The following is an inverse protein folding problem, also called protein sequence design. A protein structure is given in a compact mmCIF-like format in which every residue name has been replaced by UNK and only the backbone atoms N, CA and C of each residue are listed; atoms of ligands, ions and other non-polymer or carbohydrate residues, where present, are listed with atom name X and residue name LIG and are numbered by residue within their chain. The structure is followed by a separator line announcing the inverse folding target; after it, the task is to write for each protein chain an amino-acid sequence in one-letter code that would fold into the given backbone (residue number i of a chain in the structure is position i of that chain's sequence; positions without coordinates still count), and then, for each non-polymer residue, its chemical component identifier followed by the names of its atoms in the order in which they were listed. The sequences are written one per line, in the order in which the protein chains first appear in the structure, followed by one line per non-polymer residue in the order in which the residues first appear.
data_IF_554907051326
#
_entry.id   IF_554907051326
#
_cell.length_a   1.000
_cell.length_b   1.000
_cell.length_c   1.000
_cell.angle_alpha   90.00
_cell.angle_beta   90.00
_cell.angle_gamma   90.00
#
_symmetry.space_group_name_H-M   'P 1'
#
loop_
_entity.id
_entity.type
_entity.pdbx_description
1 polymer ?
#
# COMPACT_ATOMS: atom_id res chain seq x y z
N UNK A 1 -26.51 0.66 7.10
CA UNK A 1 -24.41 0.09 7.35
C UNK A 1 -23.90 1.64 6.95
N UNK A 2 -22.69 1.78 8.28
CA UNK A 2 -22.01 2.83 8.28
C UNK A 2 -21.03 3.06 7.21
N UNK A 3 -20.32 2.14 7.44
CA UNK A 3 -18.81 2.33 6.26
C UNK A 3 -18.66 0.99 5.79
N UNK A 4 -18.38 0.90 4.65
CA UNK A 4 -17.97 0.20 3.40
C UNK A 4 -16.82 0.86 3.26
N UNK A 5 -15.52 -0.56 3.35
CA UNK A 5 -14.13 -0.70 3.17
C UNK A 5 -14.42 -1.25 2.33
N UNK A 6 -13.00 -1.32 1.29
CA UNK A 6 -12.62 -1.74 0.00
C UNK A 6 -11.52 -1.63 -0.15
N UNK A 7 -10.74 -2.79 -1.41
CA UNK A 7 -9.62 -2.33 -1.87
C UNK A 7 -9.62 -3.03 -3.56
N UNK A 8 -10.65 -2.48 -4.03
CA UNK A 8 -10.68 -3.27 -5.52
C UNK A 8 -9.35 -3.04 -5.86
N UNK A 9 -8.85 -4.16 -6.88
CA UNK A 9 -7.90 -4.66 -7.41
C UNK A 9 -7.62 -3.48 -8.92
N UNK A 10 -6.78 -2.65 -8.18
CA UNK A 10 -5.83 -2.54 -9.80
C UNK A 10 -4.52 -2.88 -10.25
N UNK A 11 -4.34 -4.05 -10.66
CA UNK A 11 -3.52 -4.52 -10.73
C UNK A 11 -2.75 -3.80 -12.39
N UNK A 12 -3.47 -2.97 -12.76
CA UNK A 12 -2.90 -2.09 -14.05
C UNK A 12 -1.79 -1.18 -14.02
N UNK A 13 -2.52 -0.74 -12.80
CA UNK A 13 -1.61 0.83 -12.13
C UNK A 13 -0.76 0.48 -11.27
N UNK A 14 -0.60 -0.81 -11.01
CA UNK A 14 0.72 -0.51 -10.35
C UNK A 14 2.23 -0.02 -10.81
N UNK A 15 2.68 0.90 -10.04
CA UNK A 15 4.02 0.97 -10.55
C UNK A 15 5.21 -0.07 -10.81
N UNK A 16 4.96 -1.15 -9.99
CA UNK A 16 5.58 -2.43 -10.31
C UNK A 16 5.36 -3.69 -11.62
N UNK A 17 3.88 -3.51 -11.94
CA UNK A 17 3.44 -3.75 -13.19
C UNK A 17 3.64 -3.08 -14.54
N UNK A 18 3.04 -4.59 -15.32
CA UNK A 18 2.87 -4.20 -17.06
C UNK A 18 1.95 -3.02 -17.27
N UNK A 19 2.15 -1.57 -17.05
CA UNK A 19 0.97 -0.50 -17.16
C UNK A 19 0.66 -0.95 -18.41
N UNK A 20 -0.84 -0.30 -19.08
CA UNK A 20 -0.93 0.09 -20.11
C UNK A 20 -1.52 -1.02 -21.13
N UNK A 21 -0.55 -2.34 -20.95
CA UNK A 21 -0.33 -3.34 -21.81
C UNK A 21 -0.99 -4.38 -21.85
N UNK A 22 -1.83 -4.09 -20.44
CA UNK A 22 -2.55 -5.26 -19.78
C UNK A 22 -3.79 -4.77 -19.59
N UNK A 23 -4.26 -3.90 -19.64
CA UNK A 23 -6.05 -3.28 -19.69
C UNK A 23 -6.98 -4.38 -20.40
N UNK A 24 -7.48 -4.14 -20.17
CA UNK A 24 -8.73 -5.14 -20.57
C UNK A 24 -8.55 -6.87 -20.41
N UNK A 25 -7.37 -7.41 -20.08
CA UNK A 25 -6.84 -8.14 -20.58
C UNK A 25 -7.12 -8.85 -18.93
N UNK A 26 -7.90 -10.48 -19.10
CA UNK A 26 -7.90 -11.71 -17.71
C UNK A 26 -6.54 -11.65 -16.95
N UNK A 27 -6.90 -11.30 -15.54
CA UNK A 27 -5.81 -11.40 -14.78
C UNK A 27 -5.58 -13.23 -13.94
N UNK A 28 -5.04 -13.89 -13.55
CA UNK A 28 -5.38 -14.90 -12.72
C UNK A 28 -4.25 -14.27 -11.28
N UNK A 29 -5.28 -14.40 -10.04
CA UNK A 29 -4.36 -14.47 -8.70
C UNK A 29 -3.98 -15.70 -8.20
N UNK A 30 -2.75 -15.78 -7.55
CA UNK A 30 -2.24 -16.80 -7.02
C UNK A 30 -2.94 -17.83 -6.04
N UNK A 31 -3.97 -17.35 -6.32
CA UNK A 31 -4.90 -18.05 -5.10
C UNK A 31 -5.84 -18.69 -5.44
N UNK A 32 -5.45 -18.82 -6.85
CA UNK A 32 -6.60 -19.96 -7.20
C UNK A 32 -7.84 -19.37 -8.09
N UNK A 33 -8.06 -18.08 -7.85
CA UNK A 33 -9.11 -17.22 -8.55
C UNK A 33 -9.49 -17.46 -10.18
N UNK A 34 -10.42 -17.85 -10.74
CA UNK A 34 -10.85 -17.76 -11.78
C UNK A 34 -9.80 -16.52 -12.52
N UNK A 35 -9.82 -16.71 -14.15
CA UNK A 35 -9.34 -15.55 -14.72
C UNK A 35 -10.66 -14.37 -14.87
N UNK A 36 -10.25 -13.30 -14.72
CA UNK A 36 -11.12 -12.12 -14.66
C UNK A 36 -10.69 -10.94 -15.28
N UNK A 37 -11.31 -10.17 -15.39
CA UNK A 37 -10.92 -8.65 -15.96
C UNK A 37 -11.48 -8.05 -14.85
N UNK A 38 -10.07 -7.15 -14.31
CA UNK A 38 -10.01 -6.31 -12.98
C UNK A 38 -10.20 -5.08 -13.01
N UNK A 39 -9.97 -4.23 -14.33
CA UNK A 39 -10.60 -2.98 -14.20
C UNK A 39 -11.76 -2.47 -14.18
N UNK A 40 -12.71 -3.11 -13.99
CA UNK A 40 -14.28 -2.57 -13.63
C UNK A 40 -14.17 -3.03 -12.12
N UNK A 41 -13.93 -3.59 -11.57
CA UNK A 41 -13.84 -4.06 -10.24
C UNK A 41 -14.55 -2.48 -9.04
N UNK A 42 -13.63 -1.94 -9.62
CA UNK A 42 -13.89 -0.45 -8.93
C UNK A 42 -15.71 0.08 -8.73
N UNK A 43 -15.48 -0.03 -10.27
CA UNK A 43 -16.77 0.66 -10.70
C UNK A 43 -18.36 -0.32 -10.12
N UNK A 44 -17.88 -1.81 -9.99
CA UNK A 44 -18.46 -2.80 -9.07
C UNK A 44 -18.79 -2.17 -7.47
N UNK A 45 -17.49 -1.79 -7.18
CA UNK A 45 -17.49 -1.02 -5.97
C UNK A 45 -18.42 -0.14 -5.64
N UNK A 46 -18.27 0.70 -6.76
CA UNK A 46 -19.29 2.14 -6.27
C UNK A 46 -20.90 1.67 -6.77
N UNK A 47 -21.27 0.62 -7.30
CA UNK A 47 -22.39 0.22 -7.83
C UNK A 47 -22.70 -0.46 -6.44
N UNK A 48 -22.08 -1.17 -5.83
CA UNK A 48 -22.20 -1.85 -4.05
C UNK A 48 -22.44 -0.69 -3.39
N UNK A 49 -21.72 0.27 -3.01
CA UNK A 49 -21.54 1.53 -2.60
C UNK A 49 -23.62 2.23 -3.09
N UNK A 50 -23.50 1.96 -3.74
CA UNK A 50 -25.18 2.85 -4.87
C UNK A 50 -26.17 2.02 -4.32
N UNK A 51 -26.25 0.74 -3.91
CA UNK A 51 -27.38 0.06 -3.95
C UNK A 51 -27.44 0.24 -2.01
N UNK A 52 -26.50 -0.14 -1.47
CA UNK A 52 -25.87 -0.62 0.61
C UNK A 52 -26.21 1.09 1.44
N UNK A 53 -26.05 2.12 0.33
CA UNK A 53 -26.10 3.19 0.60
C UNK A 53 -25.74 3.68 2.19
N UNK A 54 -24.10 3.23 2.56
CA UNK A 54 -23.30 3.42 3.55
C UNK A 54 -22.80 4.69 3.64
N UNK A 55 -23.14 5.35 5.19
CA UNK A 55 -22.79 6.55 5.50
C UNK A 55 -21.09 7.50 4.82
N UNK A 56 -20.33 6.68 4.79
CA UNK A 56 -19.15 6.76 4.47
C UNK A 56 -18.44 5.25 3.33
N UNK A 57 -17.88 6.03 2.50
CA UNK A 57 -17.16 4.81 1.14
C UNK A 57 -15.85 4.96 1.70
N UNK A 58 -14.71 4.43 1.63
CA UNK A 58 -13.55 4.27 1.55
C UNK A 58 -12.95 3.21 1.24
N UNK A 59 -12.04 3.74 -0.52
CA UNK A 59 -11.76 2.50 -1.34
C UNK A 59 -10.24 3.08 -1.19
N UNK A 60 -9.22 2.47 -1.35
CA UNK A 60 -8.07 2.27 -0.94
C UNK A 60 -7.56 1.80 -2.84
N UNK A 61 -6.19 2.46 -3.04
CA UNK A 61 -5.47 1.57 -4.41
C UNK A 61 -4.36 2.24 -4.36
N UNK A 62 -3.49 1.72 -5.01
CA UNK A 62 -2.22 1.88 -5.48
C UNK A 62 -1.54 3.51 -6.28
N UNK A 63 -0.59 4.36 -5.76
CA UNK A 63 -0.63 5.36 -6.56
C UNK A 63 -0.47 5.94 -8.07
N UNK A 64 0.36 4.80 -8.73
CA UNK A 64 -0.10 4.73 -10.11
C UNK A 64 -1.31 5.07 -10.50
N UNK A 65 -2.85 5.00 -9.80
CA UNK A 65 -3.58 5.10 -10.29
C UNK A 65 -3.56 7.00 -10.81
N UNK A 66 -2.70 7.71 -10.12
CA UNK A 66 -2.71 9.11 -10.10
C UNK A 66 -1.76 9.74 -11.14
N UNK A 67 -1.48 8.62 -11.94
CA UNK A 67 -0.62 8.91 -13.12
C UNK A 67 -0.65 8.51 -14.34
N UNK A 68 -0.10 9.30 -15.82
CA UNK A 68 -0.43 8.73 -16.74
C UNK A 68 -1.36 9.02 -17.11
N UNK A 69 -2.09 7.96 -18.17
CA UNK A 69 -3.47 7.82 -18.49
C UNK A 69 -4.51 7.14 -17.78
N UNK A 70 -4.07 6.68 -16.01
CA UNK A 70 -4.63 6.62 -15.50
C UNK A 70 -5.83 7.71 -14.67
N UNK A 71 -5.82 9.06 -15.05
CA UNK A 71 -6.41 10.07 -14.86
C UNK A 71 -7.49 9.91 -14.94
N UNK A 72 -8.28 9.73 -16.10
CA UNK A 72 -9.38 9.62 -16.43
C UNK A 72 -10.51 8.21 -15.93
N UNK A 73 -9.67 7.22 -15.59
CA UNK A 73 -9.96 6.61 -14.79
C UNK A 73 -10.65 7.22 -13.54
N UNK A 74 -9.13 7.95 -12.86
CA UNK A 74 -9.74 9.08 -11.63
C UNK A 74 -11.02 9.55 -11.59
N UNK A 75 -10.92 10.41 -12.98
CA UNK A 75 -12.11 11.14 -13.02
C UNK A 75 -13.73 10.56 -13.13
N UNK A 76 -13.38 9.51 -13.49
CA UNK A 76 -14.64 8.59 -14.06
C UNK A 76 -15.41 7.63 -12.44
N UNK A 77 -14.43 7.76 -12.02
CA UNK A 77 -14.54 7.20 -10.00
C UNK A 77 -14.91 8.17 -9.44
N UNK A 78 -14.70 9.76 -9.45
CA UNK A 78 -15.27 10.63 -9.05
C UNK A 78 -16.61 10.90 -9.36
N UNK A 79 -17.09 10.92 -10.75
CA UNK A 79 -18.42 11.40 -11.70
C UNK A 79 -19.62 9.74 -11.11
N UNK A 80 -18.95 8.29 -10.89
CA UNK A 80 -20.05 7.44 -10.54
C UNK A 80 -19.91 7.35 -9.31
N UNK A 81 -19.27 8.08 -8.37
CA UNK A 81 -19.46 8.10 -6.78
C UNK A 81 -20.48 9.81 -6.86
N UNK A 82 -20.52 10.34 -7.44
CA UNK A 82 -21.28 11.54 -7.72
C UNK A 82 -22.54 11.37 -8.45
N UNK A 83 -22.77 10.44 -9.24
CA UNK A 83 -24.04 9.74 -9.43
C UNK A 83 -24.58 8.87 -8.55
N UNK A 84 -23.64 7.85 -7.43
CA UNK A 84 -24.07 7.05 -6.61
C UNK A 84 -24.59 7.99 -5.44
N UNK A 85 -24.72 9.16 -4.72
CA UNK A 85 -25.21 10.37 -3.99
C UNK A 85 -23.96 10.72 -3.09
N UNK A 86 -22.57 10.63 -3.51
CA UNK A 86 -21.31 10.73 -2.80
C UNK A 86 -20.35 12.08 -2.89
N UNK A 87 -20.18 12.98 -1.85
CA UNK A 87 -18.92 13.77 -1.94
C UNK A 87 -17.73 12.58 -1.82
N UNK A 88 -17.04 12.92 -2.87
CA UNK A 88 -15.62 12.09 -2.86
C UNK A 88 -14.21 12.90 -3.02
N UNK A 89 -13.09 12.62 -2.23
CA UNK A 89 -12.17 13.32 -2.07
C UNK A 89 -11.14 11.74 -2.18
N UNK A 90 -9.90 12.32 -2.30
CA UNK A 90 -8.95 11.44 -2.54
C UNK A 90 -7.61 11.82 -1.88
N UNK A 91 -6.57 11.34 -1.05
CA UNK A 91 -5.36 11.24 -0.58
C UNK A 91 -4.86 10.47 -0.85
N UNK A 92 -3.63 11.15 -0.65
CA UNK A 92 -2.23 10.30 -1.33
C UNK A 92 -1.84 10.24 0.07
N UNK A 93 -1.37 9.13 0.82
CA UNK A 93 -1.47 9.03 2.38
C UNK A 93 0.42 7.96 2.34
N UNK A 94 1.19 7.96 3.06
CA UNK A 94 2.66 7.39 3.47
C UNK A 94 2.51 7.22 4.85
N UNK A 95 2.54 5.65 4.49
CA UNK A 95 2.13 5.08 6.54
C UNK A 95 3.29 5.55 7.39
N UNK A 96 4.54 6.24 6.58
CA UNK A 96 5.61 6.04 7.34
C UNK A 96 4.88 7.36 8.26
N UNK A 97 4.26 8.44 8.27
CA UNK A 97 3.76 9.54 8.97
C UNK A 97 2.91 9.06 9.57
N UNK A 98 2.24 7.52 9.61
CA UNK A 98 1.38 7.68 10.34
C UNK A 98 1.29 5.99 11.26
N UNK A 99 2.59 5.92 11.98
CA UNK A 99 2.65 5.11 12.89
C UNK A 99 3.21 3.94 12.34
N UNK A 100 3.30 3.78 11.10
CA UNK A 100 3.95 2.42 10.49
C UNK A 100 5.46 2.65 9.93
N UNK A 101 6.67 1.39 10.66
CA UNK A 101 7.50 1.35 9.91
C UNK A 101 8.21 1.08 8.81
N UNK A 102 6.99 1.57 7.84
CA UNK A 102 7.60 1.43 6.57
C UNK A 102 7.07 2.61 5.69
N UNK A 103 7.58 3.14 4.47
CA UNK A 103 7.51 3.96 3.16
C UNK A 103 6.64 3.33 2.67
N UNK A 104 5.15 3.26 2.66
CA UNK A 104 4.15 3.37 1.74
C UNK A 104 3.31 3.77 1.28
N UNK A 105 3.27 4.37 0.12
CA UNK A 105 1.94 5.76 -0.21
C UNK A 105 0.92 5.01 -0.90
N UNK A 106 -0.04 5.10 -0.75
CA UNK A 106 -1.25 4.52 -0.89
C UNK A 106 -2.52 5.85 -1.38
N UNK A 107 -3.13 5.99 -2.79
CA UNK A 107 -4.02 6.59 -2.33
C UNK A 107 -5.47 6.06 -1.63
N UNK A 108 -6.11 6.76 -1.03
CA UNK A 108 -7.55 6.35 0.16
C UNK A 108 -8.71 7.46 -1.13
N UNK A 109 -9.84 7.29 -1.34
CA UNK A 109 -11.07 7.48 -1.61
C UNK A 109 -11.56 7.23 -0.38
N UNK A 110 -12.09 8.58 0.06
CA UNK A 110 -13.10 8.60 1.00
C UNK A 110 -14.37 9.48 0.72
N UNK A 111 -15.53 8.84 0.84
CA UNK A 111 -16.74 9.65 -0.15
C UNK A 111 -17.55 9.32 1.25
N UNK A 112 -18.38 10.52 1.48
CA UNK A 112 -19.14 11.13 2.31
C UNK A 112 -20.34 10.78 1.32
N UNK A 113 -21.67 10.27 2.34
CA UNK A 113 -23.15 10.24 1.30
C UNK A 113 -23.33 12.13 1.32
N UNK A 114 -23.95 12.40 0.20
CA UNK A 114 -24.77 14.01 0.19
C UNK A 114 -25.34 14.60 1.36
N UNK A 115 -26.17 13.47 1.73
CA UNK A 115 -26.89 14.03 3.14
C UNK A 115 -26.46 14.24 4.35
N UNK A 116 -25.60 13.78 4.13
CA UNK A 116 -24.43 13.78 5.83
C UNK A 116 -23.43 14.78 5.47
N UNK A 117 -22.88 14.93 4.23
CA UNK A 117 -21.93 15.55 3.66
C UNK A 117 -22.00 17.07 3.81
N UNK A 118 -23.24 17.48 3.43
CA UNK A 118 -23.65 19.23 3.81
C UNK A 118 -23.41 19.43 5.31
N UNK A 119 -23.68 18.58 6.39
CA UNK A 119 -23.38 19.04 7.64
C UNK A 119 -21.89 19.19 8.04
N UNK A 120 -21.22 18.35 7.10
CA UNK A 120 -19.55 18.76 7.59
C UNK A 120 -19.19 19.40 6.84
N UNK A 121 -19.79 20.64 6.21
CA UNK A 121 -18.89 21.44 5.53
C UNK A 121 -18.11 22.64 6.11
N UNK A 122 -17.08 22.71 6.78
CA UNK A 122 -16.38 23.41 7.96
C UNK A 122 -16.04 24.57 7.72
N UNK A 123 -16.31 24.16 6.34
CA UNK A 123 -15.29 25.95 5.45
C UNK A 123 -16.03 26.33 4.34
N UNK A 124 -17.52 27.22 4.51
CA UNK A 124 -18.37 28.02 3.97
C UNK A 124 -17.10 29.26 3.24
N UNK A 125 -16.14 29.04 2.29
CA UNK A 125 -16.00 30.07 1.73
C UNK A 125 -16.72 29.99 -0.02
N UNK A 126 -16.85 30.89 -0.44
CA UNK A 126 -17.16 31.52 -1.59
C UNK A 126 -16.54 30.55 -2.79
N UNK A 127 -15.94 29.67 -2.64
CA UNK A 127 -14.71 28.79 -3.19
C UNK A 127 -14.81 27.62 -3.35
N UNK A 128 -15.09 26.84 -1.67
CA UNK A 128 -15.19 25.79 -1.61
C UNK A 128 -16.86 24.89 -0.25
N UNK A 129 -17.49 24.64 -1.44
CA UNK A 129 -18.67 23.73 -0.99
C UNK A 129 -18.34 22.63 -0.96
N UNK A 130 -17.13 21.74 -0.85
CA UNK A 130 -17.29 20.31 -0.73
C UNK A 130 -16.66 20.49 1.03
N UNK A 131 -17.17 19.05 1.49
CA UNK A 131 -17.08 18.42 2.41
C UNK A 131 -15.40 18.00 2.39
N UNK A 132 -14.50 18.61 3.50
CA UNK A 132 -13.13 18.45 3.87
C UNK A 132 -12.88 17.37 5.20
N UNK A 133 -12.34 16.75 4.84
CA UNK A 133 -12.08 15.97 5.68
C UNK A 133 -10.23 16.00 5.98
N UNK A 134 -9.62 16.24 7.62
CA UNK A 134 -8.35 16.17 7.73
C UNK A 134 -7.30 14.95 7.81
N UNK A 135 -6.39 14.86 6.76
CA UNK A 135 -6.18 13.47 6.54
C UNK A 135 -4.67 13.95 6.26
N UNK A 136 -4.25 15.00 7.30
CA UNK A 136 -3.04 15.22 7.89
C UNK A 136 -2.39 14.34 8.88
N UNK A 137 -0.92 13.59 8.71
CA UNK A 137 -0.28 13.14 9.44
C UNK A 137 0.92 13.15 9.78
N UNK A 138 1.79 13.73 11.11
CA UNK A 138 2.88 13.71 11.23
C UNK A 138 3.44 13.07 12.39
N UNK A 139 3.34 11.67 12.71
CA UNK A 139 4.05 10.65 13.78
C UNK A 139 5.00 10.51 13.21
N UNK A 140 6.00 10.20 14.59
CA UNK A 140 7.57 10.25 14.02
C UNK A 140 7.93 9.40 13.41
N UNK A 141 9.13 9.00 12.93
CA UNK A 141 9.25 8.21 11.63
C UNK A 141 10.10 7.12 12.93
N UNK A 142 9.58 5.80 12.58
CA UNK A 142 10.00 4.41 13.33
C UNK A 142 10.84 4.14 12.45
N UNK A 143 11.93 3.68 13.11
CA UNK A 143 13.48 3.40 12.31
C UNK A 143 13.53 1.47 12.36
N UNK A 144 13.39 1.14 11.30
CA UNK A 144 13.92 -0.55 11.27
C UNK A 144 14.73 -0.92 12.94
N UNK A 145 15.27 -0.07 13.10
CA UNK A 145 16.59 -0.45 14.11
C UNK A 145 15.78 -0.58 15.79
N UNK A 146 14.82 -0.47 15.81
CA UNK A 146 13.76 -0.23 16.90
C UNK A 146 13.20 -1.99 17.34
N UNK A 147 13.20 -2.35 15.95
CA UNK A 147 12.47 -3.80 16.14
C UNK A 147 13.27 -4.74 15.57
N UNK A 148 14.32 -4.67 15.16
CA UNK A 148 15.17 -5.59 14.64
C UNK A 148 16.01 -6.82 15.31
N UNK A 149 15.36 -7.95 14.99
CA UNK A 149 15.71 -9.08 15.79
C UNK A 149 16.82 -10.02 14.82
N UNK A 150 17.01 -9.91 13.68
CA UNK A 150 18.02 -10.71 13.09
C UNK A 150 18.12 -12.65 12.94
N UNK A 151 16.24 -12.82 13.50
CA UNK A 151 16.19 -14.32 13.67
C UNK A 151 15.59 -15.23 12.55
N UNK A 152 16.15 -14.20 11.62
CA UNK A 152 15.21 -14.96 10.07
C UNK A 152 16.21 -15.89 9.71
N UNK A 153 16.12 -16.57 8.56
CA UNK A 153 16.86 -17.18 8.03
C UNK A 153 18.67 -17.11 7.31
N UNK A 154 19.36 -17.93 7.75
CA UNK A 154 20.93 -17.32 6.93
C UNK A 154 20.69 -17.47 5.86
N UNK A 155 21.59 -16.27 4.83
CA UNK A 155 21.97 -16.51 3.20
C UNK A 155 22.87 -17.25 2.74
N UNK A 156 22.59 -17.97 2.02
CA UNK A 156 23.23 -19.66 1.33
C UNK A 156 23.46 -18.84 0.19
N UNK A 157 24.79 -19.57 -0.49
CA UNK A 157 25.27 -19.44 -1.89
C UNK A 157 25.20 -17.67 -2.38
N UNK A 158 24.99 -17.57 -3.79
CA UNK A 158 25.02 -16.40 -4.19
C UNK A 158 24.43 -15.33 -3.61
N UNK A 159 23.42 -15.39 -2.40
CA UNK A 159 23.15 -14.55 -1.95
C UNK A 159 23.80 -13.93 -0.95
N UNK A 160 24.32 -14.63 -0.36
CA UNK A 160 25.86 -14.67 0.95
C UNK A 160 27.02 -13.62 0.18
N UNK A 161 27.32 -14.55 -1.03
CA UNK A 161 28.58 -13.45 -1.85
C UNK A 161 28.09 -12.17 -2.09
N UNK A 162 26.97 -11.68 -2.71
CA UNK A 162 26.60 -10.82 -2.90
C UNK A 162 26.24 -9.48 -1.87
N UNK A 163 25.92 -10.25 -0.87
CA UNK A 163 25.86 -9.45 0.42
C UNK A 163 27.26 -8.76 1.35
N UNK A 164 28.27 -9.93 0.94
CA UNK A 164 29.67 -9.35 1.42
C UNK A 164 29.83 -8.28 0.59
N UNK A 165 29.55 -8.25 -0.62
CA UNK A 165 30.15 -6.80 -1.59
C UNK A 165 29.16 -5.58 -1.49
N UNK A 166 28.45 -5.63 -0.26
CA UNK A 166 27.30 -3.96 -0.28
C UNK A 166 28.29 -3.15 0.29
N UNK A 167 27.91 -1.94 0.35
CA UNK A 167 28.87 -0.73 0.87
C UNK A 167 27.78 -0.32 1.52
N UNK A 168 28.17 0.61 2.39
CA UNK A 168 27.08 1.96 3.07
C UNK A 168 26.69 2.93 2.38
N UNK A 169 25.78 2.79 1.92
CA UNK A 169 24.32 3.61 1.30
C UNK A 169 23.96 3.20 0.25
N UNK A 170 24.56 2.10 -0.42
CA UNK A 170 23.60 0.89 -1.35
C UNK A 170 21.99 0.77 -0.80
N UNK A 171 21.02 0.98 -1.48
CA UNK A 171 19.76 0.96 -1.75
C UNK A 171 19.32 -0.61 -1.60
N UNK A 172 19.90 -1.35 -2.89
CA UNK A 172 19.77 -2.35 -2.97
C UNK A 172 20.68 -3.55 -3.53
N UNK A 173 20.22 -4.61 -3.34
CA UNK A 173 21.35 -5.80 -3.75
C UNK A 173 21.71 -5.61 -5.08
N UNK A 174 21.06 -5.72 -5.68
CA UNK A 174 21.42 -4.74 -7.43
C UNK A 174 22.38 -4.38 -7.28
N UNK A 175 22.94 -3.38 -6.38
CA UNK A 175 23.97 -2.01 -6.83
C UNK A 175 25.18 -3.49 -6.72
N UNK A 176 25.31 -4.60 -5.29
CA UNK A 176 26.62 -5.51 -5.58
C UNK A 176 26.72 -5.71 -6.45
N UNK A 177 25.44 -6.39 -7.20
CA UNK A 177 25.45 -7.24 -8.35
C UNK A 177 26.46 -6.34 -9.28
N UNK A 178 25.71 -5.44 -9.65
CA UNK A 178 26.67 -4.44 -10.69
C UNK A 178 28.17 -4.21 -10.20
N UNK A 179 28.69 -3.64 -9.21
CA UNK A 179 29.86 -4.03 -8.73
C UNK A 179 30.37 -5.44 -9.40
N UNK A 180 30.09 -6.05 -8.83
CA UNK A 180 30.66 -7.61 -9.36
C UNK A 180 30.22 -7.94 -11.11
N UNK A 181 29.40 -7.61 -11.54
CA UNK A 181 29.59 -8.14 -12.91
C UNK A 181 29.27 -7.07 -14.02
N UNK A 182 29.69 -6.23 -13.89
CA UNK A 182 29.32 -4.83 -14.46
C UNK A 182 27.56 -4.49 -15.32
N UNK A 183 26.41 -5.25 -14.87
CA UNK A 183 25.42 -4.97 -15.77
C UNK A 183 24.10 -5.57 -14.34
N UNK A 184 23.51 -4.16 -14.49
CA UNK A 184 22.16 -4.28 -13.78
C UNK A 184 21.72 -6.28 -13.47
N UNK A 185 21.46 -6.43 -12.55
CA UNK A 185 20.96 -8.04 -12.40
C UNK A 185 19.32 -7.99 -11.31
N UNK A 186 18.73 -8.51 -11.66
CA UNK A 186 17.53 -8.87 -10.81
C UNK A 186 17.57 -9.20 -9.65
N UNK A 187 18.06 -8.87 -8.38
CA UNK A 187 18.35 -8.83 -7.37
C UNK A 187 17.76 -7.43 -7.08
N UNK A 188 16.44 -6.97 -6.55
CA UNK A 188 15.88 -5.95 -6.35
C UNK A 188 15.63 -5.96 -4.65
N UNK A 189 16.25 -6.59 -3.85
CA UNK A 189 16.09 -7.29 -2.78
C UNK A 189 16.54 -5.40 -2.03
N UNK A 190 15.78 -4.76 -1.12
CA UNK A 190 15.98 -3.03 -0.75
C UNK A 190 16.67 -3.59 0.79
N UNK A 191 17.90 -2.56 1.24
CA UNK A 191 18.33 -2.94 2.69
C UNK A 191 17.35 -1.96 3.26
N UNK A 192 17.10 -3.05 4.91
CA UNK A 192 17.01 -2.46 6.05
C UNK A 192 17.74 -1.59 6.41
N UNK A 193 18.03 -0.23 7.13
CA UNK A 193 19.01 0.19 7.55
C UNK A 193 18.16 0.90 9.25
N UNK A 194 18.65 0.05 10.19
CA UNK A 194 18.77 0.41 11.43
C UNK A 194 18.25 1.99 11.87
N UNK A 195 19.03 2.67 11.60
CA UNK A 195 18.80 4.26 11.71
C UNK A 195 17.29 4.49 10.59
N UNK A 196 16.65 4.17 9.64
CA UNK A 196 15.70 4.38 8.73
C UNK A 196 14.21 3.26 8.50
N UNK A 197 13.56 4.19 7.81
CA UNK A 197 12.26 3.51 8.17
C UNK A 197 12.30 2.97 6.64
N UNK A 198 12.23 1.46 6.88
CA UNK A 198 11.89 0.42 6.01
C UNK A 198 11.33 1.13 4.52
N UNK A 199 12.00 0.83 3.62
CA UNK A 199 11.09 0.81 2.65
C UNK A 199 9.72 0.15 2.60
N UNK A 200 8.85 -0.07 0.74
CA UNK A 200 7.78 -0.45 0.61
C UNK A 200 7.68 -2.25 0.86
N UNK A 201 7.13 -3.19 2.12
CA UNK A 201 7.65 -4.56 1.94
C UNK A 201 6.07 -4.51 0.86
N UNK A 202 6.80 -5.41 -0.31
CA UNK A 202 6.06 -5.90 -1.56
C UNK A 202 5.93 -7.40 -1.15
N UNK A 203 4.59 -7.78 -1.91
CA UNK A 203 4.18 -9.33 -1.87
C UNK A 203 5.12 -10.22 -2.17
N UNK A 204 6.40 -9.52 -3.40
CA UNK A 204 7.35 -11.20 -3.36
C UNK A 204 8.54 -11.02 -2.14
N UNK A 205 8.65 -12.44 -2.22
CA UNK A 205 9.30 -13.25 -0.94
C UNK A 205 10.89 -12.00 -0.82
N UNK A 206 11.25 -11.46 0.33
CA UNK A 206 12.29 -10.86 0.48
C UNK A 206 12.98 -10.22 -0.15
N UNK A 207 11.30 -8.44 -0.29
CA UNK A 207 11.96 -7.98 -1.20
C UNK A 207 12.67 -6.75 -0.05
N UNK A 208 12.55 -7.07 1.26
CA UNK A 208 13.41 -6.32 2.15
C UNK A 208 14.39 -7.43 2.75
N UNK A 209 15.64 -6.68 2.86
CA UNK A 209 16.54 -7.58 3.88
C UNK A 209 17.39 -6.48 4.42
N UNK A 210 17.47 -7.34 5.85
CA UNK A 210 18.57 -6.45 6.95
C UNK A 210 20.22 -5.89 6.33
N UNK A 211 20.49 -4.49 6.31
CA UNK A 211 21.92 -4.38 5.96
C UNK A 211 23.06 -4.92 6.95
N UNK A 212 23.25 -4.88 7.98
CA UNK A 212 23.91 -5.15 8.90
C UNK A 212 24.25 -6.78 9.17
N UNK A 213 23.22 -7.74 9.14
CA UNK A 213 23.09 -9.08 8.98
C UNK A 213 22.52 -9.83 7.74
N UNK A 214 23.67 -11.36 7.31
CA UNK A 214 23.00 -11.68 6.16
C UNK A 214 21.85 -12.65 6.73
N UNK A 215 21.03 -12.19 6.90
CA UNK A 215 19.69 -12.87 7.28
C UNK A 215 18.47 -12.07 6.59
N UNK A 216 17.43 -13.31 6.30
CA UNK A 216 15.97 -12.73 5.82
C UNK A 216 15.47 -11.48 6.83
N UNK A 217 14.43 -11.48 6.69
CA UNK A 217 13.27 -10.53 7.53
C UNK A 217 12.57 -12.34 8.65
N UNK A 218 13.14 -12.11 9.40
CA UNK A 218 12.20 -12.85 10.50
C UNK A 218 10.64 -12.15 10.54
N UNK A 219 9.70 -13.60 10.59
CA UNK A 219 8.31 -13.80 10.69
C UNK A 219 7.79 -12.06 11.47
N UNK A 220 8.46 -12.17 13.03
CA UNK A 220 7.98 -10.72 13.84
C UNK A 220 8.62 -9.06 12.63
N UNK A 221 9.86 -9.34 12.64
CA UNK A 221 10.24 -8.30 11.48
C UNK A 221 8.91 -8.13 10.54
N UNK A 222 8.72 -8.80 9.53
CA UNK A 222 7.67 -8.45 8.95
C UNK A 222 6.52 -8.31 9.50
N UNK A 223 5.80 -8.78 10.96
CA UNK A 223 4.51 -8.42 11.11
C UNK A 223 4.71 -6.85 11.67
N UNK A 224 6.62 -6.21 12.45
CA UNK A 224 6.41 -4.97 12.68
C UNK A 224 6.73 -4.13 11.54
N UNK A 225 7.08 -4.16 10.59
CA UNK A 225 7.03 -3.63 9.19
C UNK A 225 5.78 -2.95 8.67
N UNK A 226 4.73 -3.83 9.18
CA UNK A 226 3.55 -4.16 8.67
C UNK A 226 2.60 -3.44 9.32
N UNK A 227 2.74 -3.82 10.80
CA UNK A 227 2.13 -3.43 12.03
C UNK A 227 0.99 -4.57 12.18
N UNK A 228 1.08 -5.28 11.64
CA UNK A 228 0.59 -7.01 12.36
C UNK A 228 0.32 -7.07 13.16
N UNK A 229 -0.39 -8.06 14.51
CA UNK A 229 0.23 -8.06 15.68
C UNK A 229 1.01 -9.67 15.42
N UNK A 230 1.60 -9.55 16.65
CA UNK A 230 2.74 -10.25 16.46
C UNK A 230 1.91 -12.18 16.61
N UNK A 231 1.29 -11.94 17.50
CA UNK A 231 -0.30 -13.57 17.08
C UNK A 231 -1.08 -13.55 15.87
N UNK A 232 -1.18 -12.96 15.13
CA UNK A 232 -2.00 -12.75 13.85
C UNK A 232 -1.98 -14.35 13.31
N UNK A 233 -2.92 -14.93 12.93
CA UNK A 233 -2.92 -16.60 12.59
C UNK A 233 -3.08 -15.97 10.78
N UNK A 234 -1.76 -16.49 10.29
CA UNK A 234 -1.84 -16.44 8.86
C UNK A 234 -2.51 -17.83 8.06
N UNK A 235 -2.95 -18.37 8.75
CA UNK A 235 -3.31 -19.81 8.58
C UNK A 235 -2.76 -20.45 7.55
N UNK A 236 -1.16 -20.85 7.24
CA UNK A 236 -0.69 -21.39 6.69
C UNK A 236 0.32 -20.64 5.32
N UNK A 237 -0.51 -19.36 5.47
CA UNK A 237 0.05 -18.69 4.35
C UNK A 237 1.44 -17.67 4.44
N UNK A 238 2.26 -17.64 3.75
CA UNK A 238 3.19 -16.67 3.84
C UNK A 238 3.28 -15.67 4.29
N UNK A 239 3.28 -14.98 6.02
CA UNK A 239 3.16 -13.83 6.10
C UNK A 239 3.97 -12.62 5.52
N UNK A 240 4.95 -12.57 4.90
CA UNK A 240 5.50 -11.90 4.00
C UNK A 240 4.38 -11.52 2.52
N UNK A 241 3.86 -12.78 2.20
CA UNK A 241 2.66 -12.19 1.29
C UNK A 241 1.65 -10.99 1.46
N UNK A 242 1.03 -12.22 2.34
CA UNK A 242 0.38 -11.54 3.43
C UNK A 242 0.35 -10.05 3.57
N UNK A 243 1.12 -9.46 4.61
CA UNK A 243 1.65 -7.95 4.77
C UNK A 243 2.21 -7.40 3.87
N UNK A 244 2.51 -7.97 2.76
CA UNK A 244 3.10 -7.08 1.38
C UNK A 244 1.97 -6.44 0.93
N UNK A 245 0.67 -7.45 0.39
CA UNK A 245 -0.28 -7.22 -0.05
C UNK A 245 -1.18 -6.52 0.75
N UNK A 246 -1.18 -6.42 2.25
CA UNK A 246 -2.07 -5.47 2.76
C UNK A 246 -1.81 -4.25 3.03
N UNK A 247 -2.69 -3.07 3.21
CA UNK A 247 -2.66 -2.18 4.11
C UNK A 247 -2.36 -2.85 5.27
N UNK A 248 -1.08 -1.35 5.94
CA UNK A 248 -1.15 -1.91 7.13
C UNK A 248 -2.02 -1.37 8.32
N UNK A 249 -2.66 -2.49 9.35
CA UNK A 249 -3.74 -2.60 10.31
C UNK A 249 -3.64 -0.77 10.99
N UNK A 250 -2.38 -0.43 11.79
CA UNK A 250 -1.98 1.39 12.09
C UNK A 250 -2.92 2.20 11.27
N UNK A 251 -1.66 2.20 9.70
CA UNK A 251 -2.73 3.19 8.89
C UNK A 251 -4.08 2.90 8.97
N UNK A 252 -4.73 1.89 8.58
CA UNK A 252 -6.68 2.01 8.69
C UNK A 252 -6.88 2.68 10.12
N UNK A 253 -6.24 2.24 11.20
CA UNK A 253 -6.60 2.61 12.33
C UNK A 253 -6.53 4.38 12.55
N UNK A 254 -5.84 5.06 11.96
CA UNK A 254 -5.35 6.21 11.78
C UNK A 254 -6.26 7.13 10.88
N UNK A 255 -6.99 6.28 10.02
CA UNK A 255 -7.83 6.90 8.61
C UNK A 255 -9.29 7.25 9.06
N UNK A 256 -9.24 5.77 9.97
CA UNK A 256 -11.11 5.19 10.82
C UNK A 256 -10.99 6.29 11.73
N UNK A 257 -9.95 6.60 12.48
CA UNK A 257 -10.35 7.75 13.55
C UNK A 257 -10.14 9.10 12.97
N UNK A 258 -9.64 9.45 11.78
CA UNK A 258 -10.02 10.40 11.50
C UNK A 258 -11.34 10.95 10.62
N UNK A 259 -12.42 9.35 10.17
CA UNK A 259 -13.57 9.71 9.56
C UNK A 259 -14.33 9.74 10.75
N UNK A 260 -13.89 9.33 11.93
CA UNK A 260 -14.92 9.42 13.06
C UNK A 260 -14.88 10.65 13.95
N UNK A 261 -13.60 11.54 13.81
CA UNK A 261 -13.49 12.77 14.40
C UNK A 261 -14.56 13.84 13.31
#
# INVERSE_FOLDING_TARGET
MDILDGSPPCSTFSIAGNREKDWGKEKKFREGQSAQVLDTLFFDFIALARVLQPKVVVAENVKGLLMGSAIDYVRRIYKDFDNAGYYCQHFLLDASKMGVPQKRERIFFICIRHDLGINFLKVSNLFNVEPYINMEFNEDPIVYGAFADYKGRAYEGRMRELFELREQGDIALSEAYKKLTGKRGFFNQQFCYEDRVCYTLSAHLDSLIPFKQPVYLSTSEVCNISTFPQDYNFCGLSPHYICGMSVPPVMMAQIATRIYE
#
